data_IF_538833264924
#
_entry.id   IF_538833264924
#
_cell.length_a   1.000
_cell.length_b   1.000
_cell.length_c   1.000
_cell.angle_alpha   90.00
_cell.angle_beta   90.00
_cell.angle_gamma   90.00
#
_symmetry.space_group_name_H-M   'P 1'
#
loop_
_entity.id
_entity.type
_entity.pdbx_description
1 polymer ?
#
# COMPACT_ATOMS: atom_id res chain seq x y z
N UNK A 1 36.45 -2.18 -14.48
CA UNK A 1 35.28 -2.70 -15.33
C UNK A 1 34.42 -2.60 -14.07
N UNK A 2 33.77 -1.45 -13.56
CA UNK A 2 33.32 -2.03 -12.25
C UNK A 2 31.87 -3.06 -12.38
N UNK A 3 31.94 -3.62 -11.57
CA UNK A 3 31.07 -4.55 -11.07
C UNK A 3 29.34 -4.07 -10.94
N UNK A 4 27.87 -3.61 -11.60
CA UNK A 4 27.63 -3.26 -11.74
C UNK A 4 26.60 -4.16 -10.75
N UNK A 5 26.66 -3.73 -9.05
CA UNK A 5 25.61 -4.47 -8.24
C UNK A 5 24.24 -4.48 -8.14
N UNK A 6 23.93 -5.18 -9.42
CA UNK A 6 22.70 -5.80 -9.54
C UNK A 6 22.07 -6.08 -8.59
N UNK A 7 21.98 -5.35 -7.53
CA UNK A 7 20.57 -5.43 -6.68
C UNK A 7 19.68 -6.14 -6.82
N UNK A 8 19.18 -7.46 -6.94
CA UNK A 8 18.01 -8.12 -7.08
C UNK A 8 16.85 -6.87 -6.63
N UNK A 9 16.31 -6.36 -8.25
CA UNK A 9 15.69 -5.22 -8.11
C UNK A 9 14.67 -6.54 -7.97
N UNK A 10 14.34 -7.02 -6.34
CA UNK A 10 12.73 -8.03 -5.95
C UNK A 10 11.97 -7.47 -6.04
N UNK A 11 11.25 -7.68 -7.30
CA UNK A 11 10.10 -7.40 -7.76
C UNK A 11 9.28 -8.08 -6.41
N UNK A 12 9.02 -6.98 -5.60
CA UNK A 12 8.77 -7.09 -4.37
C UNK A 12 7.21 -6.78 -5.27
N UNK A 13 6.10 -7.50 -4.63
CA UNK A 13 5.05 -7.76 -5.52
C UNK A 13 4.09 -6.49 -5.12
N UNK A 14 3.00 -6.19 -6.13
CA UNK A 14 1.72 -4.82 -5.79
C UNK A 14 1.85 -4.32 -4.65
N UNK A 15 1.48 -5.42 -3.35
CA UNK A 15 1.24 -5.13 -1.99
C UNK A 15 2.47 -4.72 -1.56
N UNK A 16 3.69 -4.61 -1.94
CA UNK A 16 4.66 -4.21 -1.43
C UNK A 16 4.79 -2.38 -1.78
N UNK A 17 4.60 -2.26 -3.15
CA UNK A 17 4.50 -0.90 -4.11
C UNK A 17 3.26 -0.12 -3.02
N UNK A 18 2.29 -1.15 -2.68
CA UNK A 18 1.35 -0.11 -1.46
C UNK A 18 1.79 0.26 -0.16
N UNK A 19 2.30 -0.88 0.41
CA UNK A 19 2.90 -0.83 2.14
C UNK A 19 4.01 0.30 1.61
N UNK A 20 4.91 0.46 0.40
CA UNK A 20 5.90 1.67 0.05
C UNK A 20 5.49 3.14 0.43
N UNK A 21 4.21 3.14 -0.44
CA UNK A 21 3.30 4.43 -1.04
C UNK A 21 2.45 4.96 0.42
N UNK A 22 2.22 3.68 1.20
CA UNK A 22 1.56 3.89 3.45
C UNK A 22 2.29 5.19 3.91
N UNK A 23 3.91 4.05 3.84
CA UNK A 23 4.94 4.68 4.61
C UNK A 23 5.41 6.42 3.83
N UNK A 24 5.12 6.45 3.07
CA UNK A 24 5.24 8.07 2.37
C UNK A 24 4.51 8.80 2.94
N UNK A 25 2.84 8.35 2.17
CA UNK A 25 1.86 9.15 2.53
C UNK A 25 1.30 9.48 3.98
N UNK A 26 1.05 8.63 4.18
CA UNK A 26 0.51 8.15 5.72
C UNK A 26 1.28 7.50 6.56
N UNK A 27 2.36 7.93 7.04
CA UNK A 27 3.38 7.05 8.00
C UNK A 27 2.83 6.55 9.45
N UNK A 28 1.51 7.42 9.83
CA UNK A 28 0.81 6.89 11.19
C UNK A 28 0.00 5.97 11.01
N UNK A 29 -0.16 5.72 9.86
CA UNK A 29 -0.94 4.31 9.50
C UNK A 29 0.09 3.24 9.58
N UNK A 30 -0.72 2.05 10.75
CA UNK A 30 0.31 1.26 11.17
C UNK A 30 0.16 -0.04 10.23
N UNK A 31 1.35 -0.35 8.83
CA UNK A 31 1.25 -1.17 8.26
C UNK A 31 2.35 -2.40 8.98
N UNK A 32 2.10 -3.48 8.34
CA UNK A 32 3.04 -4.29 8.44
C UNK A 32 3.51 -4.54 7.12
N UNK A 33 4.78 -5.58 6.95
CA UNK A 33 4.98 -5.82 5.30
C UNK A 33 4.39 -6.97 5.26
N UNK A 34 3.91 -7.05 3.71
CA UNK A 34 2.86 -7.93 3.66
C UNK A 34 3.26 -9.32 3.88
N UNK A 35 2.45 -10.34 4.56
CA UNK A 35 2.37 -11.39 4.44
C UNK A 35 1.59 -12.10 3.98
N UNK A 36 1.89 -13.21 3.18
CA UNK A 36 0.87 -14.23 2.42
C UNK A 36 0.05 -13.88 1.63
N UNK A 37 0.56 -12.42 0.61
CA UNK A 37 -0.44 -11.98 -0.35
C UNK A 37 -1.89 -11.16 0.32
N UNK A 38 -1.43 -10.37 1.75
CA UNK A 38 -2.11 -9.66 2.04
C UNK A 38 -1.58 -8.29 2.89
N UNK A 39 -2.02 -7.01 2.77
CA UNK A 39 -1.47 -5.57 3.70
C UNK A 39 -2.43 -5.90 4.88
N UNK A 40 -2.42 -5.73 5.54
CA UNK A 40 -2.72 -4.79 6.85
C UNK A 40 -2.79 -3.91 7.24
N UNK A 41 -3.19 -3.35 7.59
CA UNK A 41 -3.69 -1.99 7.39
C UNK A 41 -3.95 -1.19 8.93
N UNK A 42 -3.80 -0.62 9.81
CA UNK A 42 -4.67 0.10 10.90
C UNK A 42 -4.32 1.09 11.28
N UNK A 43 -5.17 2.27 12.35
CA UNK A 43 -4.99 3.40 12.32
C UNK A 43 -5.87 3.28 13.22
N UNK A 44 -5.75 4.32 14.48
CA UNK A 44 -6.66 4.51 15.87
C UNK A 44 -8.18 3.96 16.08
N UNK A 45 -7.35 2.33 16.53
CA UNK A 45 -8.05 1.24 16.58
C UNK A 45 -9.14 0.78 15.89
N UNK A 46 -8.90 1.64 14.41
CA UNK A 46 -9.57 0.89 12.67
C UNK A 46 -8.64 0.57 11.89
N UNK A 47 -8.86 -1.06 11.73
CA UNK A 47 -8.15 -1.91 11.10
C UNK A 47 -8.64 -2.32 9.94
N UNK A 48 -8.06 -2.66 8.56
CA UNK A 48 -8.31 -3.37 7.48
C UNK A 48 -7.24 -3.78 6.65
N UNK A 49 -7.83 -4.71 5.66
CA UNK A 49 -6.76 -5.56 5.05
C UNK A 49 -6.97 -5.40 3.78
N UNK A 50 -6.03 -5.39 3.05
CA UNK A 50 -5.99 -4.86 1.28
C UNK A 50 -5.36 -6.31 0.89
N UNK A 51 -5.78 -6.60 0.10
CA UNK A 51 -4.96 -7.96 -1.28
C UNK A 51 -4.64 -7.17 -2.55
N UNK A 52 -3.63 -7.74 -3.23
CA UNK A 52 -4.39 -7.74 -4.34
C UNK A 52 -4.79 -8.92 -5.06
N UNK A 53 -5.70 -8.27 -6.06
CA UNK A 53 -6.52 -8.69 -7.10
C UNK A 53 -5.93 -9.25 -8.66
N UNK A 54 -4.95 -10.73 -8.16
CA UNK A 54 -4.27 -10.95 -9.55
C UNK A 54 -5.04 -11.34 -10.89
N UNK A 55 -6.79 -11.80 -10.85
CA UNK A 55 -7.55 -11.63 -11.73
C UNK A 55 -7.44 -10.24 -12.39
N UNK A 56 -7.90 -9.74 -11.96
CA UNK A 56 -8.33 -8.11 -12.12
C UNK A 56 -7.42 -6.94 -11.95
N UNK A 57 -6.43 -7.59 -11.66
CA UNK A 57 -4.63 -6.55 -11.83
C UNK A 57 -5.10 -5.49 -11.05
N UNK A 58 -5.63 -5.29 -9.46
CA UNK A 58 -5.91 -4.39 -8.62
C UNK A 58 -5.72 -4.52 -7.30
N UNK A 59 -5.58 -3.13 -6.58
CA UNK A 59 -5.59 -3.31 -4.99
C UNK A 59 -7.63 -3.23 -4.94
N UNK A 60 -7.57 -4.35 -3.79
CA UNK A 60 -8.88 -4.32 -2.66
C UNK A 60 -9.09 -4.72 -1.74
N UNK A 61 -10.01 -4.28 -1.03
CA UNK A 61 -9.97 -4.84 0.53
C UNK A 61 -10.49 -6.40 0.44
N UNK A 62 -10.11 -6.89 1.73
CA UNK A 62 -10.45 -8.23 1.75
C UNK A 62 -11.73 -8.52 1.90
N UNK A 63 -12.14 -7.15 2.85
CA UNK A 63 -13.69 -7.16 3.04
C UNK A 63 -14.66 -6.87 1.79
N UNK A 64 -14.14 -6.54 0.72
CA UNK A 64 -14.82 -6.41 -0.80
C UNK A 64 -14.91 -5.03 -0.68
N UNK A 65 -14.25 -4.52 -2.37
CA UNK A 65 -14.44 -3.37 -2.43
C UNK A 65 -12.90 -2.81 -2.58
N UNK A 66 -12.98 -1.94 -4.12
CA UNK A 66 -11.92 -2.00 -4.78
C UNK A 66 -10.99 -0.64 -4.72
N UNK A 67 -10.20 -0.74 -4.59
CA UNK A 67 -8.99 0.31 -4.34
C UNK A 67 -8.64 1.22 -5.70
N UNK A 68 -8.68 0.37 -6.83
CA UNK A 68 -7.45 -0.16 -8.45
C UNK A 68 -6.44 0.12 -8.04
N UNK A 69 -5.67 0.20 -9.71
CA UNK A 69 -4.68 -0.66 -9.78
C UNK A 69 -3.00 0.28 -9.29
N UNK A 70 -3.38 1.61 -9.32
CA UNK A 70 -2.28 2.76 -8.29
C UNK A 70 -2.56 2.56 -7.15
N UNK A 71 -0.77 1.82 -6.96
CA UNK A 71 -0.47 2.00 -5.33
C UNK A 71 -0.97 3.18 -4.51
N UNK A 72 -0.60 4.38 -5.23
CA UNK A 72 -0.30 5.43 -4.82
C UNK A 72 -2.00 5.97 -4.25
N UNK A 73 -2.95 5.73 -5.52
CA UNK A 73 -4.13 6.37 -4.93
C UNK A 73 -4.79 4.95 -4.22
N UNK A 74 -4.59 3.89 -4.08
CA UNK A 74 -5.02 2.84 -3.00
C UNK A 74 -4.15 3.46 -1.35
N UNK A 75 -2.97 4.10 -1.32
CA UNK A 75 -2.28 4.15 -0.17
C UNK A 75 -3.29 5.55 0.17
N UNK A 76 -3.83 6.46 -0.74
CA UNK A 76 -4.43 7.76 -0.28
C UNK A 76 -5.99 7.46 -0.13
N UNK A 77 -6.76 6.42 -0.45
CA UNK A 77 -8.15 5.65 0.18
C UNK A 77 -7.94 4.78 1.00
N UNK A 78 -6.87 4.17 1.86
CA UNK A 78 -6.91 3.36 2.80
C UNK A 78 -6.21 4.72 3.85
N UNK A 79 -5.35 5.22 3.65
CA UNK A 79 -5.70 6.66 4.68
C UNK A 79 -6.80 6.96 4.93
N UNK A 80 -8.01 7.60 4.17
CA UNK A 80 -9.26 8.15 3.76
C UNK A 80 -9.97 7.13 4.64
N UNK A 81 -9.92 6.17 4.22
CA UNK A 81 -11.24 4.62 4.99
C UNK A 81 -11.03 4.66 6.18
N UNK A 82 -9.68 4.81 6.87
CA UNK A 82 -9.17 5.08 8.24
C UNK A 82 -9.24 6.08 8.85
N UNK A 83 -9.77 7.26 8.49
CA UNK A 83 -9.45 8.39 8.86
C UNK A 83 -8.45 8.79 8.97
N UNK A 84 -7.30 8.38 8.49
CA UNK A 84 -5.99 9.31 9.05
C UNK A 84 -5.44 10.34 8.10
N UNK A 85 -5.09 11.31 8.64
CA UNK A 85 -4.45 12.54 7.84
C UNK A 85 -3.40 11.87 6.54
N UNK A 86 -4.03 12.04 5.82
CA UNK A 86 -2.70 11.61 4.58
C UNK A 86 -2.17 12.78 3.79
N UNK A 87 -0.94 12.58 3.58
CA UNK A 87 -0.13 13.92 3.05
C UNK A 87 -0.82 13.76 1.75
N UNK A 88 -1.90 15.19 1.28
CA UNK A 88 -2.01 14.95 0.12
C UNK A 88 -1.18 15.91 -0.70
N UNK A 89 -1.42 15.57 -2.35
CA UNK A 89 0.32 16.40 -2.99
C UNK A 89 -0.24 17.67 -3.20
N UNK A 90 -1.37 18.49 -2.75
CA UNK A 90 -1.86 19.90 -2.76
C UNK A 90 -1.49 20.89 -1.44
N UNK A 91 0.09 20.60 -1.15
CA UNK A 91 0.46 21.40 -0.05
C UNK A 91 2.04 21.61 -0.97
N UNK A 92 1.72 22.62 -1.93
CA UNK A 92 3.03 23.13 -3.30
C UNK A 92 2.44 24.50 -3.77
#
# INVERSE_FOLDING_TARGET
MAASDELPRVRRGPLYSLYAALRRRAPQVSAAPPEDSALRVAYRGRAATVVWDGDLGQYAWEAGGQLGPDAEKAAELVAWALDAPATSPSDG
#
